data_IF_423969030945
#
_entry.id   IF_423969030945
#
_cell.length_a   1.000
_cell.length_b   1.000
_cell.length_c   1.000
_cell.angle_alpha   90.00
_cell.angle_beta   90.00
_cell.angle_gamma   90.00
#
_symmetry.space_group_name_H-M   'P 1'
#
loop_
_entity.id
_entity.type
_entity.pdbx_description
1 polymer ?
#
# COMPACT_ATOMS: atom_id res chain seq x y z
N UNK A 1 17.86 -30.80 33.31
CA UNK A 1 17.04 -31.16 32.14
C UNK A 1 15.51 -30.30 31.69
N UNK A 2 15.02 -29.18 32.84
CA UNK A 2 13.90 -28.83 32.98
C UNK A 2 13.88 -27.43 31.85
N UNK A 3 14.91 -26.70 32.41
CA UNK A 3 15.52 -25.80 31.68
C UNK A 3 15.75 -26.21 30.11
N UNK A 4 16.81 -27.00 30.03
CA UNK A 4 16.78 -27.35 28.76
C UNK A 4 15.56 -27.69 27.80
N UNK A 5 14.55 -28.35 28.44
CA UNK A 5 13.31 -28.10 27.20
C UNK A 5 12.61 -27.03 27.60
N UNK A 6 12.58 -26.34 28.56
CA UNK A 6 12.03 -25.02 28.82
C UNK A 6 12.24 -24.10 27.50
N UNK A 7 13.67 -23.85 27.34
CA UNK A 7 14.60 -23.07 26.10
C UNK A 7 14.42 -23.74 24.93
N UNK A 8 14.50 -24.93 24.62
CA UNK A 8 13.65 -25.70 23.59
C UNK A 8 12.14 -24.99 23.10
N UNK A 9 11.75 -24.82 23.96
CA UNK A 9 10.32 -24.91 23.89
C UNK A 9 9.69 -23.64 23.68
N UNK A 10 10.47 -22.30 23.94
CA UNK A 10 10.32 -21.02 23.72
C UNK A 10 11.31 -20.67 22.14
N UNK A 11 12.00 -21.27 21.76
CA UNK A 11 12.59 -21.14 20.28
C UNK A 11 11.60 -21.86 19.66
N UNK A 12 10.91 -22.93 19.60
CA UNK A 12 9.95 -23.05 18.78
C UNK A 12 8.67 -22.84 18.96
N UNK A 13 8.17 -22.10 20.18
CA UNK A 13 7.32 -20.76 19.61
C UNK A 13 7.65 -19.72 19.25
N UNK A 14 8.59 -19.30 18.71
CA UNK A 14 9.23 -18.01 17.94
C UNK A 14 8.61 -17.86 16.49
N UNK A 15 7.63 -16.59 16.49
CA UNK A 15 7.21 -16.57 15.29
C UNK A 15 7.64 -15.49 14.31
N UNK A 16 7.67 -14.84 13.20
CA UNK A 16 7.57 -13.22 12.86
C UNK A 16 6.85 -12.31 13.80
N UNK A 17 7.23 -10.94 13.75
CA UNK A 17 6.51 -9.94 14.47
C UNK A 17 5.27 -9.85 13.85
N UNK A 18 4.22 -9.79 14.50
CA UNK A 18 2.71 -9.04 14.11
C UNK A 18 2.85 -8.32 13.44
N UNK A 19 3.87 -7.02 12.85
CA UNK A 19 3.80 -6.42 12.07
C UNK A 19 4.43 -6.69 10.63
N UNK A 20 5.34 -7.77 10.66
CA UNK A 20 5.70 -8.35 9.50
C UNK A 20 4.97 -8.99 8.97
N UNK A 21 3.89 -10.06 9.74
CA UNK A 21 2.53 -10.53 8.97
C UNK A 21 1.60 -10.46 8.53
N UNK A 22 1.25 -8.62 8.92
CA UNK A 22 0.48 -7.57 8.45
C UNK A 22 1.05 -7.04 7.43
N UNK A 23 2.30 -6.86 6.96
CA UNK A 23 2.65 -6.33 5.87
C UNK A 23 2.53 -7.49 5.06
N UNK A 24 3.04 -8.56 4.82
CA UNK A 24 2.89 -9.80 4.28
C UNK A 24 1.29 -10.25 3.65
N UNK A 25 0.87 -9.99 4.43
CA UNK A 25 -1.01 -10.13 4.28
C UNK A 25 -1.10 -9.02 2.89
N UNK A 26 -0.56 -7.69 3.73
CA UNK A 26 -1.31 -6.54 2.91
C UNK A 26 -0.70 -6.64 1.27
N UNK A 27 0.60 -7.06 1.68
CA UNK A 27 1.66 -7.18 0.23
C UNK A 27 0.44 -8.14 -0.56
N UNK A 28 0.23 -8.88 -0.11
CA UNK A 28 -0.27 -10.65 -0.68
C UNK A 28 -2.05 -9.78 -0.91
N UNK A 29 -2.49 -8.92 -0.61
CA UNK A 29 -3.81 -8.91 -0.76
C UNK A 29 -4.60 -8.35 -2.21
N UNK A 30 -5.01 -8.61 -3.48
CA UNK A 30 -5.24 -8.63 -4.37
C UNK A 30 -6.23 -7.28 -4.31
N UNK A 31 -6.30 -6.49 -5.16
CA UNK A 31 -6.41 -4.91 -5.88
C UNK A 31 -8.40 -5.36 -5.78
N UNK A 32 -8.97 -4.57 -5.30
CA UNK A 32 -10.33 -4.68 -5.62
C UNK A 32 -10.28 -4.51 -7.24
N UNK A 33 -11.13 -5.29 -7.98
CA UNK A 33 -11.67 -5.47 -9.34
C UNK A 33 -11.91 -3.94 -10.35
N UNK A 34 -12.42 -2.83 -9.40
CA UNK A 34 -12.43 -1.37 -10.13
C UNK A 34 -11.50 -0.49 -9.57
N UNK A 35 -10.51 -1.53 -9.11
CA UNK A 35 -8.91 -0.55 -8.61
C UNK A 35 -9.02 0.51 -9.65
N UNK A 36 -8.28 0.00 -11.22
CA UNK A 36 -7.75 0.84 -12.06
C UNK A 36 -8.86 1.57 -12.43
N UNK A 37 -10.04 1.21 -12.40
CA UNK A 37 -10.94 2.80 -12.86
C UNK A 37 -11.77 3.64 -12.13
N UNK A 38 -11.17 3.22 -10.57
CA UNK A 38 -11.10 4.32 -10.01
C UNK A 38 -10.30 5.09 -10.22
N UNK A 39 -8.80 4.49 -10.09
CA UNK A 39 -7.77 5.44 -10.73
C UNK A 39 -7.57 6.28 -11.71
N UNK A 40 -8.42 5.67 -12.62
CA UNK A 40 -8.77 6.53 -14.23
C UNK A 40 -10.05 7.89 -14.14
N UNK A 41 -10.42 7.57 -12.97
CA UNK A 41 -11.86 8.67 -12.06
C UNK A 41 -10.91 9.46 -11.57
N UNK A 42 -10.30 9.12 -11.09
CA UNK A 42 -9.45 10.23 -10.29
C UNK A 42 -8.77 10.88 -11.18
N UNK A 43 -8.08 10.07 -12.36
CA UNK A 43 -7.28 11.11 -13.16
C UNK A 43 -8.42 12.35 -13.70
N UNK A 44 -9.18 11.63 -14.35
CA UNK A 44 -10.40 12.25 -14.66
C UNK A 44 -10.64 13.40 -14.32
N UNK A 45 -11.01 13.35 -13.41
CA UNK A 45 -11.83 14.86 -12.29
C UNK A 45 -10.30 15.64 -12.13
N UNK A 46 -9.28 15.27 -12.62
CA UNK A 46 -8.15 16.08 -12.29
C UNK A 46 -8.15 17.21 -13.22
N UNK A 47 -8.21 16.61 -14.93
CA UNK A 47 -8.60 17.12 -16.39
C UNK A 47 -9.42 17.99 -16.43
N UNK A 48 -10.69 17.11 -16.18
CA UNK A 48 -11.98 17.87 -15.98
C UNK A 48 -11.39 19.36 -14.80
N UNK A 49 -11.26 19.27 -13.70
CA UNK A 49 -10.66 20.54 -12.95
C UNK A 49 -9.88 21.70 -13.63
N UNK A 50 -8.26 20.60 -14.71
CA UNK A 50 -7.78 21.68 -15.23
C UNK A 50 -8.35 22.10 -16.57
N UNK A 51 -9.59 21.64 -17.15
CA UNK A 51 -9.87 22.41 -18.32
C UNK A 51 -10.50 23.88 -18.24
N UNK A 52 -9.96 24.82 -19.03
CA UNK A 52 -10.64 25.85 -18.67
C UNK A 52 -11.41 26.04 -19.99
N UNK A 53 -12.26 27.13 -19.98
CA UNK A 53 -13.28 27.37 -21.32
C UNK A 53 -12.11 28.20 -22.14
N UNK A 54 -12.44 28.16 -23.41
CA UNK A 54 -11.95 28.29 -24.55
C UNK A 54 -11.65 30.35 -24.39
N UNK A 55 -10.51 30.81 -24.91
CA UNK A 55 -10.64 32.23 -25.19
C UNK A 55 -11.48 32.73 -26.23
N UNK A 56 -12.13 34.22 -25.95
CA UNK A 56 -12.87 35.03 -26.39
C UNK A 56 -11.76 35.92 -27.28
N UNK A 57 -12.13 35.66 -28.81
CA UNK A 57 -11.28 36.67 -29.38
C UNK A 57 -11.45 37.71 -30.09
N UNK A 58 -11.86 38.51 -28.82
CA UNK A 58 -12.72 40.19 -29.45
C UNK A 58 -12.12 40.66 -30.75
N UNK A 59 -10.95 40.74 -31.03
CA UNK A 59 -10.89 40.83 -32.11
C UNK A 59 -11.30 40.13 -33.82
N UNK A 60 -11.46 38.86 -34.33
CA UNK A 60 -11.85 38.31 -34.89
C UNK A 60 -13.67 38.79 -34.71
N UNK A 61 -14.42 38.91 -33.18
CA UNK A 61 -15.57 39.17 -33.42
C UNK A 61 -15.82 40.61 -33.71
N UNK A 62 -15.30 41.34 -33.31
CA UNK A 62 -15.50 42.74 -33.94
C UNK A 62 -15.18 42.78 -35.37
N UNK A 63 -13.85 42.28 -36.09
CA UNK A 63 -14.25 42.32 -37.42
C UNK A 63 -15.22 41.54 -38.27
N UNK A 64 -15.21 40.27 -37.56
CA UNK A 64 -17.11 39.61 -38.12
C UNK A 64 -17.99 40.78 -38.01
N UNK A 65 -18.37 41.47 -36.61
CA UNK A 65 -19.47 42.44 -37.29
C UNK A 65 -19.20 43.35 -37.94
N UNK A 66 -18.25 43.79 -38.10
CA UNK A 66 -18.08 45.27 -38.93
C UNK A 66 -18.22 44.25 -39.98
N UNK A 67 -17.51 43.45 -40.74
CA UNK A 67 -18.01 42.76 -41.91
C UNK A 67 -19.70 42.37 -42.31
N UNK A 68 -20.55 42.37 -41.22
CA UNK A 68 -21.82 42.16 -41.41
C UNK A 68 -22.69 43.54 -41.43
N UNK A 69 -21.94 44.32 -40.94
CA UNK A 69 -22.66 45.77 -41.03
C UNK A 69 -22.28 46.51 -42.81
N UNK A 70 -20.77 45.88 -42.87
CA UNK A 70 -20.86 46.50 -44.38
C UNK A 70 -21.26 46.00 -45.32
N UNK A 71 -21.67 44.83 -44.95
CA UNK A 71 -22.45 43.66 -45.94
C UNK A 71 -23.66 44.23 -46.74
N UNK A 72 -24.44 44.57 -44.92
CA UNK A 72 -25.75 45.05 -45.44
C UNK A 72 -26.08 46.79 -45.47
N UNK A 73 -24.77 47.60 -45.02
CA UNK A 73 -25.09 48.79 -45.30
C UNK A 73 -25.45 49.31 -46.66
N UNK A 74 -26.08 50.22 -46.86
CA UNK A 74 -26.90 51.13 -47.68
C UNK A 74 -25.90 51.56 -49.14
N UNK A 75 -26.27 51.23 -50.11
CA UNK A 75 -24.98 51.56 -51.10
C UNK A 75 -25.19 52.94 -51.75
N UNK A 76 -26.76 53.72 -51.69
CA UNK A 76 -27.49 54.60 -52.38
C UNK A 76 -28.31 55.22 -51.09
N UNK A 77 -28.89 56.18 -51.45
CA UNK A 77 -29.32 57.50 -50.60
C UNK A 77 -30.98 56.76 -50.81
N UNK A 78 -31.87 55.90 -51.50
CA UNK A 78 -33.01 55.24 -51.33
C UNK A 78 -32.84 54.09 -50.34
N UNK A 79 -32.00 52.92 -50.68
CA UNK A 79 -31.53 52.21 -49.67
C UNK A 79 -31.55 52.59 -48.18
N UNK A 80 -31.21 53.58 -48.13
CA UNK A 80 -30.41 54.59 -46.71
C UNK A 80 -31.71 54.92 -46.34
N UNK A 81 -33.09 55.57 -46.95
CA UNK A 81 -34.11 56.12 -46.63
C UNK A 81 -34.77 54.81 -46.25
N UNK A 82 -34.72 53.87 -46.96
CA UNK A 82 -35.49 52.38 -46.55
C UNK A 82 -35.03 51.78 -45.51
N UNK A 83 -33.44 52.10 -45.13
CA UNK A 83 -32.68 50.85 -44.34
C UNK A 83 -33.79 50.30 -42.78
N UNK A 84 -34.32 51.19 -42.61
CA UNK A 84 -34.73 51.24 -41.10
C UNK A 84 -36.29 49.95 -41.49
N UNK A 85 -36.93 50.24 -42.63
CA UNK A 85 -37.98 49.11 -43.06
C UNK A 85 -37.14 48.10 -44.43
N UNK A 86 -36.15 47.68 -44.26
CA UNK A 86 -35.81 46.79 -44.77
C UNK A 86 -35.41 45.03 -44.47
N UNK A 87 -35.34 45.36 -42.64
CA UNK A 87 -35.30 44.20 -42.15
C UNK A 87 -33.29 44.05 -42.17
N UNK A 88 -32.78 44.90 -42.61
CA UNK A 88 -31.38 44.60 -42.90
C UNK A 88 -30.51 44.73 -41.38
N UNK A 89 -31.23 45.96 -40.71
CA UNK A 89 -30.41 45.27 -39.01
C UNK A 89 -30.61 44.26 -38.44
N UNK A 90 -31.92 43.63 -38.45
CA UNK A 90 -32.42 42.65 -38.01
C UNK A 90 -31.41 41.40 -38.44
N UNK A 91 -31.06 41.69 -39.47
CA UNK A 91 -29.98 40.20 -40.31
C UNK A 91 -28.65 40.63 -39.84
N UNK A 92 -28.14 41.99 -39.20
CA UNK A 92 -26.79 41.91 -38.75
C UNK A 92 -26.79 41.50 -37.17
N UNK A 93 -28.08 41.55 -36.64
CA UNK A 93 -28.63 41.23 -35.10
C UNK A 93 -28.62 39.73 -35.37
N UNK A 94 -29.37 39.08 -36.23
CA UNK A 94 -29.41 38.03 -36.06
C UNK A 94 -27.63 37.30 -36.59
N UNK A 95 -27.14 37.46 -37.25
CA UNK A 95 -25.84 36.92 -37.47
C UNK A 95 -24.56 37.50 -36.58
N UNK A 96 -24.55 38.41 -35.60
CA UNK A 96 -23.93 38.55 -34.50
C UNK A 96 -24.14 38.05 -33.58
N UNK A 97 -25.47 37.48 -33.03
CA UNK A 97 -26.24 36.61 -31.92
C UNK A 97 -25.73 34.79 -32.61
N UNK A 98 -25.96 34.98 -33.73
CA UNK A 98 -25.24 33.64 -34.15
C UNK A 98 -23.69 33.45 -33.95
N UNK A 99 -22.98 34.40 -33.91
CA UNK A 99 -21.55 34.25 -33.43
C UNK A 99 -21.40 33.97 -32.55
N UNK A 100 -21.98 35.60 -31.45
CA UNK A 100 -21.95 34.71 -29.66
C UNK A 100 -22.15 33.15 -29.44
N UNK A 101 -23.35 33.10 -30.15
CA UNK A 101 -23.93 31.42 -29.76
C UNK A 101 -22.76 30.77 -30.56
N UNK A 102 -21.97 30.66 -31.31
CA UNK A 102 -20.68 29.37 -31.59
C UNK A 102 -19.35 30.09 -30.81
N UNK A 103 -19.35 31.29 -30.58
CA UNK A 103 -18.46 31.67 -29.65
C UNK A 103 -18.55 30.90 -27.93
N UNK A 104 -19.99 30.82 -27.43
CA UNK A 104 -20.33 30.19 -26.27
C UNK A 104 -19.77 28.31 -26.75
N UNK A 105 -20.00 28.05 -27.78
CA UNK A 105 -20.53 26.39 -27.53
C UNK A 105 -18.48 26.21 -27.82
N UNK A 106 -17.71 26.90 -28.73
CA UNK A 106 -16.60 26.78 -29.06
C UNK A 106 -15.46 27.00 -27.72
N UNK A 107 -16.17 27.96 -26.72
CA UNK A 107 -15.15 28.48 -25.44
C UNK A 107 -15.89 27.06 -24.58
N UNK A 108 -16.83 26.47 -24.65
CA UNK A 108 -17.39 25.39 -23.57
C UNK A 108 -16.97 24.09 -24.06
N UNK A 109 -16.22 24.52 -25.60
CA UNK A 109 -16.38 22.42 -25.73
C UNK A 109 -14.86 21.83 -25.35
N UNK A 110 -14.21 22.27 -25.04
CA UNK A 110 -12.82 21.91 -23.95
C UNK A 110 -13.23 20.76 -22.51
N UNK A 111 -14.40 21.83 -21.84
CA UNK A 111 -14.77 21.44 -20.68
C UNK A 111 -15.81 20.18 -21.50
N UNK A 112 -16.65 20.55 -22.03
CA UNK A 112 -17.83 19.78 -22.86
C UNK A 112 -17.15 18.27 -22.73
N UNK A 113 -16.06 18.24 -23.47
CA UNK A 113 -15.11 17.23 -23.96
C UNK A 113 -14.67 16.37 -22.75
N UNK A 114 -13.88 17.58 -21.81
CA UNK A 114 -13.43 16.90 -20.78
C UNK A 114 -14.53 15.74 -19.75
N UNK A 115 -15.94 16.48 -19.61
CA UNK A 115 -16.90 15.77 -18.92
C UNK A 115 -17.26 14.84 -19.14
N UNK A 116 -17.56 14.81 -20.79
CA UNK A 116 -18.02 13.36 -21.06
C UNK A 116 -17.24 12.28 -21.59
N UNK A 117 -15.53 12.84 -21.44
CA UNK A 117 -14.45 11.47 -21.28
C UNK A 117 -14.51 10.50 -20.41
N UNK A 118 -14.72 9.21 -20.99
CA UNK A 118 -14.63 8.24 -20.25
C UNK A 118 -12.88 8.18 -19.20
N UNK A 119 -13.24 7.73 -17.96
CA UNK A 119 -12.03 7.72 -16.84
C UNK A 119 -10.51 7.35 -17.73
N UNK A 120 -9.64 8.01 -17.38
CA UNK A 120 -8.44 7.11 -17.91
C UNK A 120 -7.48 6.80 -17.27
N UNK A 121 -7.83 5.09 -18.06
CA UNK A 121 -7.11 3.85 -17.16
C UNK A 121 -5.77 3.86 -17.56
N UNK A 122 -5.06 4.72 -18.61
CA UNK A 122 -4.37 4.35 -19.23
C UNK A 122 -2.92 4.35 -18.21
N UNK A 123 -2.89 5.27 -17.99
CA UNK A 123 -2.03 5.49 -16.45
C UNK A 123 -1.99 5.01 -14.95
N UNK A 124 -3.32 4.18 -14.91
CA UNK A 124 -3.23 3.17 -13.79
C UNK A 124 -2.31 1.95 -13.83
N UNK A 125 -2.02 2.11 -12.90
CA UNK A 125 -0.62 1.10 -12.06
C UNK A 125 -1.66 0.01 -11.31
N UNK A 126 -1.20 -1.10 -11.84
CA UNK A 126 -1.34 -2.38 -10.96
C UNK A 126 -0.66 -2.50 -9.44
N UNK A 127 -1.57 -2.77 -8.51
CA UNK A 127 -0.78 -2.98 -7.20
C UNK A 127 0.03 -4.45 -7.59
N UNK A 128 1.47 -4.35 -6.97
CA UNK A 128 2.33 -5.58 -7.19
C UNK A 128 1.86 -6.52 -5.66
N UNK A 129 1.42 -7.57 -6.21
CA UNK A 129 0.83 -8.53 -5.15
C UNK A 129 2.10 -9.68 -5.02
N UNK A 130 2.76 -9.94 -3.87
CA UNK A 130 3.33 -10.43 -3.37
C UNK A 130 2.73 -11.79 -2.74
N UNK A 131 2.54 -13.43 -3.45
CA UNK A 131 1.52 -14.11 -2.28
C UNK A 131 2.68 -14.67 -1.00
N UNK A 132 1.57 -14.88 0.06
CA UNK A 132 2.27 -15.44 1.48
C UNK A 132 2.87 -16.26 0.97
N UNK A 133 4.33 -16.44 1.73
CA UNK A 133 4.79 -18.00 1.81
C UNK A 133 4.38 -18.66 3.06
N UNK A 134 3.58 -19.95 2.74
CA UNK A 134 2.88 -21.06 3.69
C UNK A 134 4.16 -20.74 4.83
N UNK A 135 2.92 -21.38 5.99
CA UNK A 135 4.12 -21.53 7.73
C UNK A 135 4.56 -22.80 7.58
N UNK A 136 6.03 -22.59 7.78
CA UNK A 136 6.75 -23.66 8.09
C UNK A 136 6.37 -24.02 9.27
N UNK A 137 6.49 -25.90 9.00
CA UNK A 137 6.46 -26.38 10.41
C UNK A 137 7.76 -26.33 11.46
N UNK A 138 7.12 -26.08 12.71
CA UNK A 138 8.71 -25.77 13.01
C UNK A 138 9.49 -26.86 13.67
N UNK A 139 10.88 -26.62 13.53
CA UNK A 139 11.97 -27.61 13.23
C UNK A 139 12.42 -28.61 14.45
N UNK A 140 12.50 -29.77 14.13
CA UNK A 140 12.50 -30.65 15.53
C UNK A 140 13.41 -29.99 16.66
N UNK A 141 13.07 -30.18 18.20
CA UNK A 141 14.08 -29.74 18.80
C UNK A 141 15.32 -30.39 19.22
N UNK A 142 15.14 -31.62 19.04
CA UNK A 142 16.56 -32.67 19.16
C UNK A 142 15.96 -33.37 20.57
N UNK A 143 16.66 -34.18 20.78
CA UNK A 143 16.78 -35.06 22.24
C UNK A 143 17.13 -34.01 23.22
N UNK A 144 16.86 -33.87 24.30
CA UNK A 144 17.30 -32.92 26.13
C UNK A 144 18.73 -33.29 26.03
N UNK A 145 19.03 -32.33 26.91
CA UNK A 145 20.67 -32.59 27.49
C UNK A 145 20.94 -34.12 27.98
N UNK A 146 21.83 -34.79 27.59
CA UNK A 146 21.92 -36.14 28.58
C UNK A 146 23.06 -35.44 29.43
N UNK A 147 23.92 -34.46 29.83
CA UNK A 147 24.51 -33.83 30.87
C UNK A 147 23.75 -33.93 32.16
N UNK A 148 22.60 -33.20 31.93
CA UNK A 148 21.24 -32.81 32.56
C UNK A 148 20.54 -34.11 33.32
N UNK A 149 20.53 -35.41 32.48
CA UNK A 149 19.53 -36.82 32.85
C UNK A 149 20.16 -37.71 33.57
N UNK A 150 21.70 -37.20 34.00
CA UNK A 150 22.10 -38.33 35.28
C UNK A 150 22.29 -37.14 36.25
N UNK A 151 21.99 -38.11 37.42
CA UNK A 151 21.92 -37.75 38.95
C UNK A 151 23.14 -37.13 39.25
N UNK A 152 23.24 -35.85 40.29
CA UNK A 152 24.42 -35.04 41.06
C UNK A 152 25.31 -36.03 41.35
N UNK A 153 26.55 -35.92 41.31
CA UNK A 153 27.82 -36.88 42.26
C UNK A 153 27.31 -36.52 43.67
N UNK A 154 27.25 -38.07 44.45
CA UNK A 154 26.87 -38.07 45.76
C UNK A 154 28.33 -37.23 46.13
N UNK A 155 27.68 -36.55 47.77
CA UNK A 155 28.88 -35.84 48.60
C UNK A 155 29.80 -37.09 48.91
N UNK A 156 31.18 -36.65 48.96
CA UNK A 156 32.22 -37.29 49.60
C UNK A 156 32.07 -38.21 51.11
N UNK A 157 31.08 -37.36 51.65
CA UNK A 157 30.70 -38.18 52.93
C UNK A 157 29.74 -39.67 52.65
N UNK A 158 28.96 -39.84 51.82
CA UNK A 158 28.04 -40.78 51.31
C UNK A 158 28.49 -41.93 50.72
N UNK A 159 30.10 -41.52 50.07
CA UNK A 159 30.86 -42.21 49.32
C UNK A 159 31.94 -42.73 49.94
N UNK A 160 32.53 -42.10 50.93
CA UNK A 160 33.63 -42.23 51.67
C UNK A 160 33.24 -43.52 52.70
N UNK A 161 33.92 -44.57 52.61
CA UNK A 161 33.30 -45.91 53.58
C UNK A 161 35.02 -45.94 54.19
N UNK A 162 36.08 -45.11 54.65
CA UNK A 162 37.00 -45.15 55.42
C UNK A 162 36.87 -45.23 56.59
N UNK A 163 35.80 -44.82 57.30
CA UNK A 163 35.37 -45.04 58.58
C UNK A 163 35.56 -46.26 59.04
N UNK A 164 34.75 -47.18 58.30
CA UNK A 164 34.40 -48.52 58.43
C UNK A 164 35.69 -49.10 59.31
N UNK A 165 36.56 -49.34 57.79
CA UNK A 165 38.26 -49.99 57.91
C UNK A 165 38.67 -49.33 59.16
N UNK A 166 39.06 -48.13 59.30
CA UNK A 166 39.17 -47.50 60.33
C UNK A 166 38.97 -47.73 61.69
N UNK A 167 37.62 -47.91 62.00
CA UNK A 167 36.76 -48.25 62.93
C UNK A 167 37.83 -49.86 63.33
N UNK A 168 37.35 -50.67 62.51
CA UNK A 168 38.31 -52.25 62.86
C UNK A 168 39.54 -51.92 63.09
N UNK A 169 39.85 -51.21 62.41
CA UNK A 169 41.71 -51.43 62.81
C UNK A 169 41.52 -51.18 64.25
N UNK A 170 40.83 -49.87 64.58
CA UNK A 170 40.98 -49.51 66.28
C UNK A 170 40.79 -50.55 67.07
N UNK A 171 39.66 -51.16 66.50
CA UNK A 171 38.83 -52.12 67.56
C UNK A 171 39.99 -53.50 67.70
N UNK A 172 40.45 -53.80 66.67
CA UNK A 172 42.03 -54.72 66.62
C UNK A 172 43.08 -54.37 67.24
N UNK A 173 43.56 -53.03 67.16
CA UNK A 173 44.47 -52.54 67.88
C UNK A 173 44.22 -52.34 69.18
N UNK A 174 43.29 -51.98 69.87
CA UNK A 174 42.51 -51.76 71.42
C UNK A 174 42.58 -53.66 72.60
N UNK A 175 41.54 -54.28 71.24
CA UNK A 175 42.06 -55.61 71.72
C UNK A 175 43.29 -56.68 71.49
N UNK A 176 44.75 -55.75 70.90
CA UNK A 176 46.04 -56.22 70.92
C UNK A 176 46.14 -57.45 70.13
N UNK A 177 45.09 -57.49 69.26
CA UNK A 177 45.20 -58.59 67.96
C UNK A 177 45.69 -58.44 66.85
N UNK A 178 47.02 -58.98 66.52
CA UNK A 178 47.51 -58.96 65.67
C UNK A 178 46.88 -59.42 64.23
N UNK A 179 46.98 -59.12 62.94
CA UNK A 179 46.47 -59.59 62.01
C UNK A 179 46.95 -61.08 62.13
N UNK A 180 48.38 -61.46 62.33
CA UNK A 180 48.67 -62.62 62.27
C UNK A 180 48.29 -63.81 63.25
N UNK A 181 47.37 -63.17 64.27
CA UNK A 181 46.30 -63.86 65.06
C UNK A 181 44.88 -64.39 64.62
N UNK A 182 44.56 -63.38 63.57
CA UNK A 182 43.07 -64.07 62.59
C UNK A 182 43.40 -64.92 61.68
N UNK A 183 44.95 -65.07 61.28
CA UNK A 183 44.80 -66.03 60.36
C UNK A 183 44.91 -68.15 60.66
#
# INVERSE_FOLDING_TARGET
>A
MKADVAGKKTRLAAHAPAAAESKASQDAAVAPPDDKEAQGKAANAEKMNAAEPGEFDKKAFIDAVNKAIDAQAPKNLDEADKFAKSGKADQVKAEVDGKVTDGKETSAKDIDTATKAPPDTAAAKDKDVTPLTPDAAPGNPGAPSATDAVPEKQPAAVTDFSEGPAGNDRAMADAEVTEEQLA
#
